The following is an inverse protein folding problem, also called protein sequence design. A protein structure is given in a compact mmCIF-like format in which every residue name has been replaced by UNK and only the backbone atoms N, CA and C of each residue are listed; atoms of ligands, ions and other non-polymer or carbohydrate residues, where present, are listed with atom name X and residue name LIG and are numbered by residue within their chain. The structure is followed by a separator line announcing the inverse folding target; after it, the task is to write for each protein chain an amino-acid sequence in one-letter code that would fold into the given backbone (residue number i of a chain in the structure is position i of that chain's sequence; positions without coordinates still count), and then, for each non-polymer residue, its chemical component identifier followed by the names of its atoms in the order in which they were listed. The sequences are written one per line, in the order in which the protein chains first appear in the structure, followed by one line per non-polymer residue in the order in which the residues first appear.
data_IF_975860426128
#
_entry.id   IF_975860426128
#
_cell.length_a   1.000
_cell.length_b   1.000
_cell.length_c   1.000
_cell.angle_alpha   90.00
_cell.angle_beta   90.00
_cell.angle_gamma   90.00
#
_symmetry.space_group_name_H-M   'P 1'
#
loop_
_entity.id
_entity.type
_entity.pdbx_description
1 polymer ?
#
# COMPACT_ATOMS: atom_id res chain seq x y z
N UNK A 1 8.22 15.98 -2.57
CA UNK A 1 7.25 15.27 -3.26
C UNK A 1 6.84 13.92 -2.68
N UNK A 2 5.87 13.38 -2.27
CA UNK A 2 5.59 12.24 -1.65
C UNK A 2 5.19 11.20 -2.70
N UNK A 3 6.16 10.55 -2.34
CA UNK A 3 5.64 8.97 -3.52
C UNK A 3 5.97 7.59 -2.71
N UNK A 4 4.69 7.40 -2.93
CA UNK A 4 4.26 5.89 -1.89
C UNK A 4 4.37 4.87 -3.41
N UNK A 5 4.99 3.58 -2.81
CA UNK A 5 5.48 2.39 -4.17
C UNK A 5 4.17 1.14 -3.41
N UNK A 6 3.88 0.87 -4.44
CA UNK A 6 2.82 -0.52 -4.50
C UNK A 6 3.38 -1.44 -4.78
N UNK A 7 2.84 -2.41 -4.16
CA UNK A 7 3.76 -3.68 -5.05
C UNK A 7 2.88 -5.12 -4.57
N UNK A 8 2.44 -5.74 -5.75
CA UNK A 8 1.68 -7.17 -5.09
C UNK A 8 2.68 -8.29 -5.65
N UNK A 9 3.12 -9.19 -4.46
CA UNK A 9 3.70 -10.10 -4.46
C UNK A 9 2.62 -12.02 -4.27
N UNK A 10 3.44 -12.69 -5.12
CA UNK A 10 2.94 -14.05 -5.47
C UNK A 10 3.99 -15.36 -5.64
N UNK A 11 3.86 -16.01 -4.23
CA UNK A 11 4.72 -17.09 -4.51
C UNK A 11 6.68 -16.44 -4.40
N UNK A 12 6.83 -15.59 -3.78
CA UNK A 12 7.82 -14.61 -3.52
C UNK A 12 8.51 -14.05 -4.75
N UNK A 13 7.50 -13.85 -6.03
CA UNK A 13 7.61 -12.84 -7.11
C UNK A 13 6.86 -11.70 -7.12
N UNK A 14 7.80 -10.66 -7.51
CA UNK A 14 6.82 -9.43 -7.79
C UNK A 14 6.16 -9.45 -9.33
N UNK A 15 4.84 -9.33 -9.17
CA UNK A 15 4.00 -9.64 -10.14
C UNK A 15 3.41 -8.24 -10.98
N UNK A 16 3.46 -7.23 -10.19
CA UNK A 16 2.99 -5.39 -10.19
C UNK A 16 3.47 -4.96 -9.33
N UNK A 17 4.06 -3.20 -9.82
CA UNK A 17 4.23 -2.29 -8.94
C UNK A 17 3.49 -0.94 -9.28
N UNK A 18 3.56 -0.38 -8.76
CA UNK A 18 2.74 1.01 -8.74
C UNK A 18 3.60 1.92 -8.69
N UNK A 19 4.01 3.32 -8.62
CA UNK A 19 4.14 4.11 -7.66
C UNK A 19 2.95 5.54 -7.66
N UNK A 20 2.58 5.86 -7.01
CA UNK A 20 1.77 7.10 -6.80
C UNK A 20 2.35 7.91 -5.82
N UNK A 21 2.09 9.59 -6.61
CA UNK A 21 2.70 10.69 -6.80
C UNK A 21 2.25 11.73 -5.91
N UNK A 22 2.31 12.42 -4.77
CA UNK A 22 1.30 13.15 -4.21
C UNK A 22 1.96 14.44 -4.08
N UNK A 23 1.61 15.57 -4.13
CA UNK A 23 2.53 16.80 -4.26
C UNK A 23 1.25 17.93 -3.78
N UNK A 24 0.61 17.49 -2.83
CA UNK A 24 -0.37 18.25 -2.63
C UNK A 24 0.26 18.92 -0.91
N UNK A 25 -0.25 20.04 -0.32
CA UNK A 25 -0.20 20.52 0.50
C UNK A 25 -1.16 19.66 1.68
N UNK A 26 -1.00 18.39 2.55
CA UNK A 26 -1.90 17.86 3.13
C UNK A 26 -1.03 16.99 4.35
N UNK A 27 -1.47 16.51 5.30
CA UNK A 27 -1.18 15.68 5.99
C UNK A 27 -0.65 14.48 5.75
N UNK A 28 0.90 13.73 6.49
CA UNK A 28 1.51 12.41 6.14
C UNK A 28 0.34 11.46 5.81
N UNK A 29 -0.56 11.66 7.08
CA UNK A 29 -1.58 10.45 6.71
C UNK A 29 -2.56 10.69 5.91
N UNK A 30 -3.20 11.60 5.37
CA UNK A 30 -3.92 11.90 4.08
C UNK A 30 -2.89 11.56 2.80
N UNK A 31 -1.70 11.85 3.08
CA UNK A 31 -0.82 11.57 1.83
C UNK A 31 -0.92 10.05 1.55
N UNK A 32 -0.51 9.12 2.75
CA UNK A 32 -0.93 8.02 3.06
C UNK A 32 -1.95 7.21 2.45
N UNK A 33 -3.29 7.39 2.51
CA UNK A 33 -4.36 6.74 2.20
C UNK A 33 -4.82 7.20 0.88
N UNK A 34 -4.48 8.84 0.48
CA UNK A 34 -4.85 9.05 -0.96
C UNK A 34 -4.11 7.85 -2.00
N UNK A 35 -2.89 8.03 -1.54
CA UNK A 35 -1.60 6.60 -2.39
C UNK A 35 -2.25 5.73 -2.25
N UNK A 36 -2.39 4.74 -1.07
CA UNK A 36 -2.89 3.72 -1.14
C UNK A 36 -4.40 3.66 -2.23
N UNK A 37 -4.72 4.89 -2.18
CA UNK A 37 -6.07 4.23 -3.15
C UNK A 37 -5.85 4.37 -4.52
N UNK A 38 -4.91 5.36 -4.97
CA UNK A 38 -4.21 5.39 -6.40
C UNK A 38 -3.62 4.03 -6.73
N UNK A 39 -2.85 3.45 -5.73
CA UNK A 39 -2.34 2.12 -6.18
C UNK A 39 -3.30 0.98 -6.29
N UNK A 40 -4.18 1.13 -5.33
CA UNK A 40 -5.26 0.05 -5.24
C UNK A 40 -6.08 0.42 -6.40
N UNK A 41 -6.76 1.59 -6.80
CA UNK A 41 -7.11 1.97 -8.23
C UNK A 41 -6.44 1.27 -9.50
N UNK A 42 -5.05 1.35 -9.40
CA UNK A 42 -4.33 1.11 -10.66
C UNK A 42 -4.08 -0.05 -10.90
N UNK A 43 -4.25 -0.82 -9.81
CA UNK A 43 -3.98 -2.80 -9.85
C UNK A 43 -5.80 -3.09 -9.32
N UNK A 44 -6.43 -2.67 -9.75
CA UNK A 44 -7.53 -3.04 -9.95
C UNK A 44 -7.91 -3.83 -8.36
N UNK A 45 -7.55 -3.44 -7.50
CA UNK A 45 -7.54 -3.79 -6.13
C UNK A 45 -8.50 -3.42 -5.38
N UNK A 46 -9.53 -4.18 -4.23
CA UNK A 46 -10.34 -3.18 -3.06
C UNK A 46 -9.05 -2.82 -1.89
N UNK A 47 -9.78 -1.70 -1.83
CA UNK A 47 -9.40 -0.84 -0.44
C UNK A 47 -8.66 -1.93 0.58
N UNK A 48 -7.79 -1.92 1.01
CA UNK A 48 -7.32 -2.98 2.01
C UNK A 48 -7.43 -2.03 3.47
N UNK A 49 -8.42 -3.12 4.29
CA UNK A 49 -8.28 -2.87 6.12
C UNK A 49 -7.11 -2.80 6.77
N UNK A 50 -6.84 -1.12 7.48
CA UNK A 50 -5.78 -1.53 8.29
C UNK A 50 -5.68 -1.74 9.36
N UNK A 51 -5.25 -3.31 9.94
CA UNK A 51 -4.86 -3.89 11.03
C UNK A 51 -3.91 -3.17 11.84
N UNK A 52 -4.19 -3.35 13.23
CA UNK A 52 -2.85 -2.87 14.30
C UNK A 52 -1.63 -2.66 13.85
N UNK A 53 -1.19 -4.61 13.28
CA UNK A 53 -0.27 -4.52 12.75
C UNK A 53 0.25 -4.15 11.81
N UNK A 54 -0.39 -3.41 10.60
CA UNK A 54 -0.31 -2.95 9.65
C UNK A 54 0.09 -1.60 10.29
N UNK A 55 -0.34 -1.13 11.00
CA UNK A 55 0.18 0.24 11.54
C UNK A 55 1.30 -0.07 12.29
N UNK A 56 1.66 -0.82 12.86
CA UNK A 56 2.86 -0.85 13.82
C UNK A 56 3.84 -1.15 12.75
N UNK A 57 3.91 -1.53 11.94
CA UNK A 57 4.76 -1.91 11.07
C UNK A 57 5.47 -1.07 10.14
N UNK A 58 4.53 -0.10 9.72
CA UNK A 58 4.25 1.03 8.89
C UNK A 58 4.95 2.19 9.79
N UNK A 59 4.22 2.75 11.13
CA UNK A 59 5.19 3.50 12.09
C UNK A 59 6.60 3.11 12.41
N UNK A 60 6.87 2.11 11.71
CA UNK A 60 8.61 1.68 12.31
C UNK A 60 9.49 1.72 10.83
N UNK A 61 8.90 1.34 9.86
CA UNK A 61 9.33 0.48 8.59
C UNK A 61 8.98 1.86 7.48
N UNK A 62 8.19 2.92 7.55
CA UNK A 62 7.48 3.26 6.39
C UNK A 62 7.42 2.31 5.47
N UNK A 63 7.06 1.16 5.65
CA UNK A 63 6.62 -0.22 4.93
C UNK A 63 5.08 -0.94 5.42
N UNK A 64 4.59 -1.01 4.94
CA UNK A 64 3.57 -2.32 5.19
C UNK A 64 3.15 -3.56 4.46
N UNK A 65 3.06 -4.51 4.93
CA UNK A 65 2.31 -5.73 3.91
C UNK A 65 0.47 -6.26 4.67
N UNK A 66 -0.50 -5.80 3.15
CA UNK A 66 -1.69 -6.45 3.80
C UNK A 66 -1.89 -7.79 3.04
N UNK A 67 -1.84 -8.78 3.25
CA UNK A 67 -2.30 -10.34 3.69
C UNK A 67 -3.44 -10.43 2.99
N UNK A 68 -4.00 -11.70 2.95
CA UNK A 68 -5.58 -11.75 2.73
C UNK A 68 -6.82 -11.47 3.71
N UNK A 69 -5.85 -11.52 4.91
CA UNK A 69 -6.58 -10.85 6.19
C UNK A 69 -7.02 -9.55 6.36
N UNK A 70 -6.32 -8.78 5.50
CA UNK A 70 -6.81 -6.96 5.39
C UNK A 70 -7.93 -7.40 3.81
N UNK A 71 -7.98 -8.26 3.56
CA UNK A 71 -8.76 -8.02 1.95
C UNK A 71 -10.75 -8.67 2.55
N UNK A 72 -11.59 -7.93 2.20
CA UNK A 72 -12.97 -8.20 2.36
C UNK A 72 -12.93 -9.30 1.56
N UNK A 73 -12.76 -8.72 0.00
CA UNK A 73 -12.61 -10.04 -0.62
C UNK A 73 -11.34 -11.00 -1.01
N UNK A 74 -11.90 -12.40 -1.76
CA UNK A 74 -10.57 -12.98 -2.28
C UNK A 74 -9.29 -12.41 -2.98
N UNK A 75 -8.04 -12.82 -2.39
CA UNK A 75 -6.63 -11.65 -3.46
C UNK A 75 -6.57 -13.13 -3.79
N UNK A 76 -5.93 -13.36 -5.20
CA UNK A 76 -5.03 -13.99 -6.11
C UNK A 76 -3.82 -13.95 -5.34
N UNK A 77 -3.13 -12.78 -4.59
CA UNK A 77 -2.01 -12.95 -4.44
C UNK A 77 -1.26 -13.10 -3.07
N UNK A 78 -0.20 -13.14 -2.20
CA UNK A 78 0.26 -13.14 -1.19
C UNK A 78 -0.20 -12.31 -0.21
N UNK A 79 0.26 -11.21 -0.94
CA UNK A 79 0.14 -9.66 -0.51
C UNK A 79 0.83 -8.60 -1.15
N UNK A 80 0.24 -7.64 -1.09
CA UNK A 80 0.24 -6.22 -1.20
C UNK A 80 1.18 -5.53 -0.18
N UNK A 81 2.19 -5.17 -0.19
CA UNK A 81 3.38 -4.20 -0.10
C UNK A 81 3.41 -2.64 -0.34
N UNK A 82 2.88 -2.06 0.50
CA UNK A 82 2.87 -0.63 0.35
C UNK A 82 4.45 -0.11 1.05
N UNK A 83 5.22 1.23 0.79
CA UNK A 83 6.19 1.32 0.78
C UNK A 83 6.63 2.99 0.63
N UNK A 84 6.95 4.30 1.21
CA UNK A 84 7.57 5.38 1.13
C UNK A 84 8.69 5.59 0.62
N UNK A 85 8.55 5.84 -0.86
CA UNK A 85 10.18 6.08 -1.33
C UNK A 85 10.65 7.02 -0.59
N UNK A 86 10.27 8.52 -1.29
CA UNK A 86 9.86 9.56 -0.81
C UNK A 86 9.34 10.81 -0.38
N UNK A 87 9.46 11.77 0.38
CA UNK A 87 8.41 12.73 1.06
C UNK A 87 8.79 13.89 0.64
#
# INVERSE_FOLDING_TARGET
MFRLWGKIWKDNHLLRDTVSCIDNEDTRTHKIFQGLEEICYSLDLEKPIWLDSNIREFQRHDRTRFSQDSFIEHIDFDFLEIQIIEE
#
